data_IF_783318913184
#
_entry.id   IF_783318913184
#
_cell.length_a   1.000
_cell.length_b   1.000
_cell.length_c   1.000
_cell.angle_alpha   90.00
_cell.angle_beta   90.00
_cell.angle_gamma   90.00
#
_symmetry.space_group_name_H-M   'P 1'
#
loop_
_entity.id
_entity.type
_entity.pdbx_description
1 polymer ?
#
# COMPACT_ATOMS: atom_id res chain seq x y z
N UNK A 1 30.70 -7.04 0.15
CA UNK A 1 29.37 -7.29 0.04
C UNK A 1 29.16 -8.64 0.32
N UNK A 2 28.38 -8.87 1.94
CA UNK A 2 28.32 -9.69 2.94
C UNK A 2 26.77 -10.42 2.58
N UNK A 3 26.60 -11.26 1.24
CA UNK A 3 25.11 -12.09 1.66
C UNK A 3 25.12 -12.68 3.17
N UNK A 4 24.00 -11.98 3.53
CA UNK A 4 23.44 -12.68 4.84
C UNK A 4 22.94 -14.13 4.83
N UNK A 5 24.21 -14.53 4.75
CA UNK A 5 24.08 -16.16 5.54
C UNK A 5 22.74 -16.60 6.63
N UNK A 6 22.29 -17.72 5.96
CA UNK A 6 20.89 -17.81 7.28
C UNK A 6 21.27 -17.92 8.74
N UNK A 7 21.51 -17.26 9.72
CA UNK A 7 21.61 -16.90 11.01
C UNK A 7 19.96 -17.48 11.61
N UNK A 8 20.71 -19.16 11.74
CA UNK A 8 19.02 -19.34 12.43
C UNK A 8 18.72 -18.93 13.93
N UNK A 9 17.51 -18.64 13.55
CA UNK A 9 16.17 -18.28 14.85
C UNK A 9 16.66 -16.59 15.36
N UNK A 10 16.88 -15.55 14.91
CA UNK A 10 16.00 -13.85 15.16
C UNK A 10 14.28 -14.34 14.82
N UNK A 11 13.91 -14.03 16.44
CA UNK A 11 12.42 -14.04 16.56
C UNK A 11 11.67 -12.50 15.90
N UNK A 12 12.37 -11.92 15.25
CA UNK A 12 12.18 -10.41 14.50
C UNK A 12 12.92 -10.43 13.29
N UNK A 13 12.25 -9.77 12.22
CA UNK A 13 12.97 -9.86 11.29
C UNK A 13 13.08 -7.94 11.33
N UNK A 14 14.44 -7.49 10.83
CA UNK A 14 14.06 -5.78 10.56
C UNK A 14 13.46 -5.39 9.44
N UNK A 15 13.09 -4.04 10.53
CA UNK A 15 12.05 -3.02 9.12
C UNK A 15 12.28 -2.92 7.52
N UNK A 16 13.65 -3.17 7.88
CA UNK A 16 14.17 -2.46 6.54
C UNK A 16 14.25 -3.85 5.36
N UNK A 17 14.45 -5.03 5.97
CA UNK A 17 14.52 -6.20 5.78
C UNK A 17 13.08 -6.76 4.73
N UNK A 18 12.25 -5.98 5.52
CA UNK A 18 10.74 -6.58 5.63
C UNK A 18 10.35 -5.82 4.77
N UNK A 19 10.69 -4.70 4.72
CA UNK A 19 10.40 -3.17 3.34
C UNK A 19 10.93 -4.23 2.33
N UNK A 20 12.13 -4.44 1.93
CA UNK A 20 12.77 -4.95 0.58
C UNK A 20 11.97 -6.14 0.62
N UNK A 21 11.72 -7.24 1.24
CA UNK A 21 11.03 -8.45 0.74
C UNK A 21 9.42 -8.31 0.57
N UNK A 22 9.13 -7.16 0.94
CA UNK A 22 7.46 -7.11 0.14
C UNK A 22 8.10 -6.34 -1.01
N UNK A 23 8.80 -5.35 -1.35
CA UNK A 23 8.68 -4.90 -2.17
C UNK A 23 8.89 -6.45 -3.47
N UNK A 24 9.94 -7.15 -3.07
CA UNK A 24 9.93 -8.19 -3.95
C UNK A 24 8.79 -8.94 -3.55
N UNK A 25 7.97 -9.18 -3.10
CA UNK A 25 6.56 -10.02 -3.00
C UNK A 25 5.81 -9.19 -3.99
N UNK A 26 5.37 -7.69 -3.83
CA UNK A 26 4.63 -7.03 -4.89
C UNK A 26 5.22 -6.87 -6.44
N UNK A 27 6.66 -7.29 -6.36
CA UNK A 27 6.57 -6.96 -8.15
C UNK A 27 6.46 -8.43 -8.82
N UNK A 28 6.88 -9.66 -7.86
CA UNK A 28 6.72 -10.75 -7.98
C UNK A 28 6.50 -12.11 -6.76
N UNK A 29 5.51 -12.57 -6.97
CA UNK A 29 4.96 -13.85 -5.96
C UNK A 29 5.85 -14.79 -6.35
N UNK A 30 6.26 -15.35 -7.81
CA UNK A 30 6.61 -16.45 -7.87
C UNK A 30 8.07 -16.73 -7.45
N UNK A 31 8.67 -15.67 -7.92
CA UNK A 31 10.24 -14.82 -7.71
C UNK A 31 10.84 -15.12 -6.21
N UNK A 32 9.50 -14.46 -6.13
CA UNK A 32 9.84 -14.39 -4.26
C UNK A 32 9.63 -15.61 -3.92
N UNK A 33 8.65 -16.66 -4.18
CA UNK A 33 8.97 -18.37 -3.37
C UNK A 33 9.79 -19.12 -3.96
N UNK A 34 10.30 -19.15 -5.31
CA UNK A 34 11.45 -19.42 -5.72
C UNK A 34 12.74 -18.95 -5.04
N UNK A 35 13.07 -17.71 -4.57
CA UNK A 35 13.92 -17.45 -3.66
C UNK A 35 13.78 -18.18 -2.59
N UNK A 36 12.72 -17.81 -1.76
CA UNK A 36 12.36 -18.98 -0.29
C UNK A 36 12.89 -20.16 -0.28
N UNK A 37 12.43 -20.95 -1.42
CA UNK A 37 12.20 -22.25 -1.44
C UNK A 37 13.86 -22.51 -1.93
N UNK A 38 14.55 -21.98 -2.31
CA UNK A 38 16.74 -21.75 -2.75
C UNK A 38 16.61 -21.77 -1.27
N UNK A 39 16.38 -21.17 -0.35
CA UNK A 39 17.10 -21.18 0.89
C UNK A 39 18.21 -20.69 0.68
N UNK A 40 18.83 -19.88 -0.23
CA UNK A 40 19.81 -18.86 -0.71
C UNK A 40 19.89 -17.59 -0.05
N UNK A 41 19.21 -17.08 0.82
CA UNK A 41 19.17 -15.99 1.48
C UNK A 41 17.82 -16.11 2.71
N UNK A 42 18.29 -15.36 3.61
CA UNK A 42 17.57 -14.85 4.85
C UNK A 42 16.30 -14.32 4.71
N UNK A 43 15.12 -14.91 4.37
CA UNK A 43 13.50 -14.31 3.71
C UNK A 43 13.08 -14.78 4.64
N UNK A 44 11.89 -13.79 5.24
CA UNK A 44 10.33 -13.70 6.02
C UNK A 44 9.61 -15.27 5.30
N UNK A 45 8.93 -16.03 5.85
CA UNK A 45 7.50 -16.91 5.07
C UNK A 45 6.82 -16.10 4.45
N UNK A 46 6.12 -16.18 3.24
CA UNK A 46 5.06 -15.32 2.45
C UNK A 46 3.95 -15.45 3.34
N UNK A 47 3.48 -16.27 4.06
CA UNK A 47 2.47 -15.80 4.81
C UNK A 47 2.64 -15.12 6.32
N UNK A 48 3.94 -15.17 6.58
CA UNK A 48 4.20 -14.16 7.53
C UNK A 48 4.40 -12.38 7.20
N UNK A 49 4.71 -12.46 5.66
CA UNK A 49 4.60 -11.15 5.21
C UNK A 49 3.21 -10.62 4.63
N UNK A 50 2.18 -11.67 4.36
CA UNK A 50 0.59 -11.80 4.32
C UNK A 50 -0.02 -11.13 5.42
N UNK A 51 0.49 -11.29 6.71
CA UNK A 51 -0.22 -11.22 7.82
C UNK A 51 0.79 -9.64 8.14
N UNK A 52 1.77 -9.43 7.71
CA UNK A 52 2.14 -7.94 8.41
C UNK A 52 1.71 -7.26 7.64
N UNK A 53 1.23 -7.59 6.14
CA UNK A 53 0.44 -6.23 5.12
C UNK A 53 -0.68 -6.24 5.46
N UNK A 54 -2.06 -7.20 5.84
CA UNK A 54 -3.48 -6.88 6.66
C UNK A 54 -3.42 -6.62 7.55
N UNK A 55 -2.35 -6.31 8.35
CA UNK A 55 -2.33 -5.23 9.01
C UNK A 55 -2.46 -3.67 9.83
N UNK A 56 -1.56 -3.65 8.55
CA UNK A 56 -1.50 -2.15 7.92
C UNK A 56 -2.40 -1.16 7.78
N UNK A 57 -3.02 -2.14 6.72
CA UNK A 57 -4.10 -1.42 5.96
C UNK A 57 -5.77 -1.65 6.77
N UNK A 58 -5.86 -0.71 7.74
CA UNK A 58 -7.10 -0.16 7.93
C UNK A 58 -7.71 0.54 6.69
N UNK A 59 -8.15 0.31 6.33
CA UNK A 59 -8.89 1.26 4.94
C UNK A 59 -9.89 2.05 5.88
N UNK A 60 -9.03 3.18 6.24
CA UNK A 60 -10.10 4.06 7.55
C UNK A 60 -10.99 4.61 6.13
N UNK A 61 -11.85 5.32 5.85
CA UNK A 61 -12.51 6.18 4.87
C UNK A 61 -12.45 7.56 5.29
N UNK A 62 -11.17 8.03 4.59
CA UNK A 62 -10.87 9.49 4.87
C UNK A 62 -9.36 9.86 4.27
N UNK A 63 -8.51 11.05 5.10
CA UNK A 63 -7.64 11.38 4.85
C UNK A 63 -6.70 10.87 6.34
N UNK A 64 -6.14 9.50 6.73
CA UNK A 64 -5.58 9.12 8.19
C UNK A 64 -4.28 10.13 8.35
N UNK A 65 -4.17 10.33 9.63
CA UNK A 65 -2.86 11.02 10.34
C UNK A 65 -1.85 10.62 9.75
N UNK A 66 -2.13 9.10 9.63
CA UNK A 66 -0.30 8.31 9.24
C UNK A 66 -0.35 9.10 7.71
N UNK A 67 -1.21 9.40 6.82
CA UNK A 67 -1.07 9.66 5.21
C UNK A 67 -0.76 10.94 5.82
N UNK A 68 -0.87 12.35 6.41
CA UNK A 68 -0.25 13.50 6.63
C UNK A 68 0.97 13.36 7.01
N UNK A 69 1.03 12.75 7.79
CA UNK A 69 2.62 12.61 8.79
C UNK A 69 3.73 11.78 7.10
N UNK A 70 3.19 10.79 6.58
CA UNK A 70 3.88 10.50 5.41
C UNK A 70 4.20 11.42 4.60
N UNK A 71 2.87 12.45 3.81
CA UNK A 71 3.11 13.55 2.82
C UNK A 71 4.19 14.98 3.35
N UNK A 72 3.80 14.56 4.75
CA UNK A 72 4.85 15.59 5.21
C UNK A 72 6.27 15.24 5.25
N UNK A 73 6.97 13.75 4.84
CA UNK A 73 8.42 13.23 5.46
C UNK A 73 8.31 13.56 3.88
N UNK A 74 7.38 13.55 2.51
CA UNK A 74 7.73 13.36 1.56
C UNK A 74 8.25 14.65 0.80
N UNK A 75 7.07 15.33 1.22
CA UNK A 75 7.56 17.21 0.99
C UNK A 75 8.82 17.56 1.53
N UNK A 76 9.61 17.22 2.58
CA UNK A 76 10.45 17.52 2.94
C UNK A 76 11.52 17.44 1.84
N UNK A 77 11.61 16.31 1.21
CA UNK A 77 12.53 16.23 0.06
C UNK A 77 12.23 16.86 -1.40
N UNK A 78 11.04 17.04 -1.30
CA UNK A 78 10.89 17.90 -2.92
C UNK A 78 11.07 19.08 -2.56
N UNK A 79 11.86 19.43 -3.89
CA UNK A 79 12.76 20.90 -4.62
C UNK A 79 11.14 21.91 -4.29
N UNK A 80 11.28 22.98 -3.92
CA UNK A 80 10.42 24.32 -3.74
C UNK A 80 9.40 24.63 -5.24
N UNK A 81 9.98 24.12 -6.51
CA UNK A 81 9.18 24.22 -7.50
C UNK A 81 8.29 23.25 -7.68
N UNK A 82 8.48 22.00 -7.21
CA UNK A 82 7.54 20.88 -6.92
C UNK A 82 6.34 20.93 -6.03
N UNK A 83 6.42 22.23 -5.21
CA UNK A 83 5.30 22.28 -3.60
C UNK A 83 4.26 22.93 -4.66
N UNK A 84 4.14 23.26 -5.80
CA UNK A 84 2.72 23.88 -6.99
C UNK A 84 2.52 22.13 -7.26
N UNK A 85 1.30 21.97 -6.80
CA UNK A 85 0.69 20.80 -7.16
C UNK A 85 -0.85 21.09 -7.75
N UNK A 86 -1.03 20.45 -8.63
CA UNK A 86 -2.31 19.94 -9.29
C UNK A 86 -2.95 18.60 -9.11
N UNK A 87 -4.45 19.19 -7.86
CA UNK A 87 -5.10 17.70 -7.45
C UNK A 87 -5.44 17.30 -8.40
N UNK A 88 -5.54 15.86 -8.97
CA UNK A 88 -6.74 14.82 -10.21
C UNK A 88 -7.45 13.89 -9.30
N UNK A 89 -8.67 13.50 -9.38
CA UNK A 89 -9.43 13.34 -9.01
C UNK A 89 -10.42 12.54 -10.18
N UNK A 90 -10.37 10.92 -9.93
CA UNK A 90 -10.89 10.18 -11.03
C UNK A 90 -11.09 8.84 -10.33
N UNK A 91 -12.11 7.98 -11.18
CA UNK A 91 -13.27 7.26 -10.60
C UNK A 91 -12.52 5.73 -11.11
N UNK A 92 -12.20 5.23 -10.70
CA UNK A 92 -11.88 3.77 -10.62
C UNK A 92 -12.92 2.82 -10.13
N UNK A 93 -13.29 1.74 -11.59
CA UNK A 93 -14.99 1.21 -11.38
C UNK A 93 -13.96 -0.15 -10.55
N UNK A 94 -15.03 -1.03 -9.99
CA UNK A 94 -14.60 -2.06 -9.48
C UNK A 94 -15.95 -2.96 -9.44
N UNK A 95 -15.41 -4.29 -9.52
CA UNK A 95 -16.66 -5.28 -9.35
C UNK A 95 -17.73 -4.97 -8.46
N UNK A 96 -18.64 -4.86 -8.54
CA UNK A 96 -20.10 -5.03 -7.45
C UNK A 96 -19.74 -6.06 -6.88
N UNK A 97 -19.20 -6.12 -5.52
CA UNK A 97 -19.39 -7.15 -4.37
C UNK A 97 -18.79 -6.85 -3.07
N UNK A 98 -19.82 -7.77 -2.58
CA UNK A 98 -19.39 -7.75 -0.90
C UNK A 98 -18.88 -8.89 -0.48
N UNK A 99 -17.70 -8.72 0.50
CA UNK A 99 -16.79 -9.67 1.01
C UNK A 99 -16.52 -9.15 2.46
N UNK A 100 -16.51 -10.94 2.90
CA UNK A 100 -16.51 -10.40 4.45
C UNK A 100 -15.11 -11.13 4.83
N UNK A 101 -14.53 -10.52 5.43
CA UNK A 101 -12.88 -10.70 5.60
C UNK A 101 -12.30 -9.87 6.66
N UNK A 102 -12.14 -11.02 7.55
CA UNK A 102 -11.79 -11.12 9.55
C UNK A 102 -12.78 -10.39 10.11
N UNK A 103 -14.04 -10.63 9.77
CA UNK A 103 -14.98 -10.32 11.03
C UNK A 103 -15.58 -8.48 10.30
N UNK A 104 -14.82 -7.87 9.35
CA UNK A 104 -15.57 -6.85 8.56
C UNK A 104 -16.11 -6.95 7.29
N UNK A 105 -17.59 -6.36 7.16
CA UNK A 105 -17.74 -6.75 5.86
C UNK A 105 -17.33 -5.40 4.90
N UNK A 106 -16.69 -5.75 4.05
CA UNK A 106 -16.14 -4.82 2.47
C UNK A 106 -16.86 -4.62 1.58
N UNK A 107 -16.58 -3.60 0.87
CA UNK A 107 -17.32 -3.61 -0.41
C UNK A 107 -19.03 -2.64 -0.45
N UNK A 108 -19.68 -2.52 0.93
CA UNK A 108 -21.14 -2.34 1.33
C UNK A 108 -21.15 -1.10 1.91
N UNK A 109 -21.64 -0.01 1.41
CA UNK A 109 -22.16 0.89 2.56
C UNK A 109 -24.20 1.27 2.14
N UNK A 110 -24.57 1.83 3.56
CA UNK A 110 -25.63 1.91 3.72
C UNK A 110 -26.74 0.84 2.77
N UNK A 111 -25.81 -0.73 3.15
CA UNK A 111 -26.99 -1.66 2.33
C UNK A 111 -26.67 -1.90 1.00
N UNK A 112 -25.76 -0.85 -0.17
CA UNK A 112 -25.61 -0.48 -1.06
C UNK A 112 -24.08 -1.20 -1.66
N UNK A 113 -23.94 -2.22 -2.29
CA UNK A 113 -22.62 -2.31 -2.89
C UNK A 113 -22.25 -1.11 -3.09
N UNK A 114 -20.82 -1.02 -3.39
CA UNK A 114 -19.88 -0.02 -3.39
C UNK A 114 -19.47 -0.46 -5.06
N UNK A 115 -19.50 -0.01 -5.87
CA UNK A 115 -19.28 0.40 -7.56
C UNK A 115 -18.33 0.97 -7.42
N UNK A 116 -17.40 1.95 -7.18
CA UNK A 116 -16.53 2.47 -7.28
C UNK A 116 -15.71 3.21 -6.46
N UNK A 117 -14.50 3.44 -7.13
CA UNK A 117 -12.92 4.19 -5.87
C UNK A 117 -12.79 5.33 -6.73
N UNK A 118 -13.26 6.07 -5.49
CA UNK A 118 -12.85 7.86 -5.91
C UNK A 118 -10.84 7.57 -5.49
N UNK A 119 -10.72 8.08 -6.45
CA UNK A 119 -9.10 8.60 -6.32
C UNK A 119 -8.68 9.94 -6.22
N UNK A 120 -7.82 10.30 -5.61
CA UNK A 120 -7.68 11.74 -5.27
C UNK A 120 -6.11 11.64 -5.25
N UNK A 121 -5.13 12.14 -6.39
CA UNK A 121 -3.86 11.96 -6.78
C UNK A 121 -3.43 13.41 -6.66
N UNK A 122 -2.35 13.94 -6.35
CA UNK A 122 -2.01 14.65 -6.15
C UNK A 122 -0.66 14.89 -7.54
N UNK A 123 -0.21 15.40 -8.72
CA UNK A 123 0.90 15.61 -9.20
C UNK A 123 1.20 16.77 -9.54
N UNK A 124 2.98 16.80 -9.37
CA UNK A 124 3.39 18.51 -9.54
C UNK A 124 3.68 19.10 -10.61
N UNK A 125 2.80 20.09 -10.84
CA UNK A 125 3.18 21.09 -11.70
C UNK A 125 4.83 21.26 -12.53
N UNK A 126 5.50 21.72 -11.45
CA UNK A 126 6.77 21.67 -11.93
C UNK A 126 7.58 20.58 -11.59
N UNK A 127 7.34 19.77 -11.54
CA UNK A 127 8.09 18.25 -11.83
C UNK A 127 7.49 16.93 -11.89
N UNK A 128 8.36 16.22 -11.59
CA UNK A 128 7.82 14.59 -12.03
C UNK A 128 7.04 14.56 -10.82
N UNK A 129 6.96 14.68 -9.41
CA UNK A 129 6.33 13.69 -8.41
C UNK A 129 5.12 14.05 -8.44
N UNK A 130 4.48 13.04 -8.27
CA UNK A 130 3.10 12.26 -8.29
C UNK A 130 2.85 11.46 -7.00
N UNK A 131 1.87 11.18 -6.69
CA UNK A 131 1.53 10.19 -5.45
C UNK A 131 -0.25 10.25 -5.10
N UNK A 132 -0.64 8.80 -4.96
CA UNK A 132 -1.94 8.46 -4.53
C UNK A 132 -2.54 9.03 -3.41
N UNK A 133 -3.35 10.29 -2.75
CA UNK A 133 -3.42 10.47 -1.43
C UNK A 133 -4.43 9.64 -0.43
N UNK A 134 -5.84 9.73 -1.31
CA UNK A 134 -6.73 8.89 -0.58
C UNK A 134 -7.52 7.99 -1.94
N UNK A 135 -8.12 6.84 -1.44
CA UNK A 135 -8.92 6.22 -2.08
C UNK A 135 -10.41 5.63 -1.48
N UNK A 136 -11.59 6.40 -1.57
CA UNK A 136 -12.71 6.25 -0.96
C UNK A 136 -13.35 5.26 -2.15
N UNK A 137 -13.78 4.21 -1.26
CA UNK A 137 -14.68 3.54 -1.53
C UNK A 137 -16.33 4.37 -1.83
N UNK A 138 -16.84 4.52 -3.15
CA UNK A 138 -18.27 5.20 -2.78
C UNK A 138 -19.04 4.47 -4.08
N UNK A 139 -20.64 4.57 -3.12
CA UNK A 139 -21.73 3.56 -3.77
C UNK A 139 -22.26 4.47 -5.17
N UNK A 140 -22.31 5.99 -4.78
CA UNK A 140 -22.90 6.84 -6.04
C UNK A 140 -22.11 8.36 -5.51
N UNK A 141 -21.45 8.42 -6.62
CA UNK A 141 -20.84 10.21 -6.28
C UNK A 141 -21.99 11.23 -6.61
N UNK A 142 -22.43 12.10 -5.96
CA UNK A 142 -23.65 13.21 -5.80
C UNK A 142 -22.41 14.12 -6.56
N UNK A 143 -22.47 14.44 -7.61
CA UNK A 143 -22.07 15.59 -8.85
C UNK A 143 -23.25 16.39 -8.05
#
# INVERSE_FOLDING_TARGET
MALLLKKSNSWRFSPCLLSFCLLWQNVSTAIYDQIFMSNCLTCPCPKYLRTTMSTTVTVETGLPSSIVKYLGTRIKHLSSREHTVNPVIDEVYSAERAEFVRGKFLGCKNNQTTKTGLTSMIKSVGGNYKDVVALIPVAKLNV
#
